data_IF_167345128290
#
_entry.id   IF_167345128290
#
_cell.length_a   1.000
_cell.length_b   1.000
_cell.length_c   1.000
_cell.angle_alpha   90.00
_cell.angle_beta   90.00
_cell.angle_gamma   90.00
#
_symmetry.space_group_name_H-M   'P 1'
#
loop_
_entity.id
_entity.type
_entity.pdbx_description
1 polymer ?
#
# COMPACT_ATOMS: atom_id res chain seq x y z
N UNK A 1 -0.94 -7.15 8.89
CA UNK A 1 -2.07 -6.51 8.05
C UNK A 1 -1.74 -4.88 8.30
N UNK A 2 -1.72 -4.29 6.88
CA UNK A 2 -1.75 -2.99 7.18
C UNK A 2 -3.20 -2.16 6.82
N UNK A 3 -3.25 -0.45 7.40
CA UNK A 3 -4.49 0.12 7.23
C UNK A 3 -4.10 0.81 6.57
N UNK A 4 -5.24 1.50 5.51
CA UNK A 4 -5.44 3.16 4.62
C UNK A 4 -6.83 2.96 5.63
N UNK A 5 -6.75 4.99 5.02
CA UNK A 5 -7.90 5.77 5.94
C UNK A 5 -8.52 6.81 4.15
N UNK A 6 -9.55 6.56 3.96
CA UNK A 6 -9.91 8.17 3.15
C UNK A 6 -11.12 8.43 3.76
N UNK A 7 -11.25 10.06 3.39
CA UNK A 7 -12.60 10.83 3.57
C UNK A 7 -13.62 10.67 2.95
N UNK A 8 -14.39 9.33 2.95
CA UNK A 8 -15.37 9.06 2.22
C UNK A 8 -16.81 8.58 2.32
N UNK A 9 -17.49 8.61 3.27
CA UNK A 9 -18.87 7.70 4.12
C UNK A 9 -20.01 9.05 4.07
N UNK A 10 -21.05 7.85 3.75
CA UNK A 10 -22.22 8.13 3.56
C UNK A 10 -23.38 7.66 3.83
N UNK A 11 -24.47 8.25 4.33
CA UNK A 11 -25.83 6.99 5.06
C UNK A 11 -26.91 7.37 3.34
N UNK A 12 -26.79 6.49 2.45
CA UNK A 12 -27.95 6.67 1.45
C UNK A 12 -29.12 5.74 1.74
N UNK A 13 -30.59 6.10 1.05
CA UNK A 13 -31.48 5.70 1.12
C UNK A 13 -31.77 4.66 -0.23
N UNK A 14 -31.82 3.11 0.09
CA UNK A 14 -32.22 2.68 -1.05
C UNK A 14 -33.87 3.12 -1.87
N UNK A 15 -34.11 2.71 -3.01
CA UNK A 15 -35.47 3.00 -3.21
C UNK A 15 -36.88 1.93 -2.26
N UNK A 16 -36.53 0.57 -1.97
CA UNK A 16 -37.20 0.20 -1.20
C UNK A 16 -36.97 1.09 0.46
N UNK A 17 -36.65 2.22 0.87
CA UNK A 17 -36.91 2.63 2.33
C UNK A 17 -35.55 2.14 2.99
N UNK A 18 -34.60 1.00 2.44
CA UNK A 18 -33.55 0.54 3.33
C UNK A 18 -32.86 1.84 3.57
N UNK A 19 -31.76 1.82 4.24
CA UNK A 19 -30.56 2.50 4.29
C UNK A 19 -28.91 1.43 4.59
N UNK A 20 -28.02 2.25 3.41
CA UNK A 20 -26.86 1.92 3.20
C UNK A 20 -25.48 2.59 4.02
N UNK A 21 -24.91 2.28 5.11
CA UNK A 21 -23.31 2.44 5.27
C UNK A 21 -22.82 2.76 3.68
N UNK A 22 -22.13 3.62 3.05
CA UNK A 22 -21.31 3.66 1.69
C UNK A 22 -20.36 4.35 1.92
N UNK A 23 -19.49 4.06 1.59
CA UNK A 23 -17.89 4.80 0.75
C UNK A 23 -16.69 4.47 -0.12
N UNK A 24 -16.04 5.02 -0.02
CA UNK A 24 -14.36 4.53 -0.81
C UNK A 24 -13.81 3.78 0.57
N UNK A 25 -13.49 2.42 0.60
CA UNK A 25 -12.24 1.59 0.88
C UNK A 25 -10.91 2.03 0.28
N UNK A 26 -11.13 1.92 -0.91
CA UNK A 26 -9.89 1.87 -1.74
C UNK A 26 -9.82 3.42 -2.70
N UNK A 27 -8.81 4.25 -3.04
CA UNK A 27 -8.92 5.17 -3.89
C UNK A 27 -8.09 4.70 -4.74
N UNK A 28 -7.68 4.53 -6.15
CA UNK A 28 -6.62 4.64 -7.00
C UNK A 28 -6.06 5.65 -7.56
N UNK A 29 -4.76 5.70 -7.58
CA UNK A 29 -4.47 6.63 -8.61
C UNK A 29 -4.38 8.19 -7.45
N UNK A 30 -4.23 8.03 -6.41
CA UNK A 30 -4.30 9.34 -5.13
C UNK A 30 -3.29 9.24 -4.35
N UNK A 31 -2.16 10.08 -4.01
CA UNK A 31 -1.23 10.00 -3.55
C UNK A 31 -1.65 9.87 -1.89
N UNK A 32 -0.82 9.09 -1.36
CA UNK A 32 -1.33 9.26 0.58
C UNK A 32 -0.25 10.28 0.86
N UNK A 33 -0.59 11.02 2.12
CA UNK A 33 0.54 11.33 2.77
C UNK A 33 1.52 10.97 2.89
N UNK A 34 2.88 11.67 3.45
CA UNK A 34 3.94 11.13 4.51
C UNK A 34 3.10 10.04 5.27
N UNK A 35 3.60 8.60 5.29
CA UNK A 35 3.10 7.58 6.27
C UNK A 35 4.71 7.19 6.81
N UNK A 36 5.11 8.04 7.06
CA UNK A 36 6.59 7.68 8.03
C UNK A 36 8.05 7.70 7.21
N UNK A 37 7.92 8.58 5.95
CA UNK A 37 9.28 8.17 5.58
C UNK A 37 9.00 7.97 3.79
N UNK A 38 7.93 7.59 3.58
CA UNK A 38 7.27 7.29 2.39
C UNK A 38 6.08 7.64 2.20
N UNK A 39 5.96 8.03 0.58
CA UNK A 39 4.10 8.03 0.25
C UNK A 39 4.00 7.01 -0.80
N UNK A 40 2.32 6.58 -0.47
CA UNK A 40 1.76 5.62 -1.75
C UNK A 40 0.77 5.55 -2.86
N UNK A 41 0.90 4.74 -3.70
CA UNK A 41 -0.57 4.89 -4.19
C UNK A 41 -0.50 3.60 -4.63
N UNK A 42 -2.25 3.45 -4.75
CA UNK A 42 -3.03 1.99 -5.07
C UNK A 42 -2.96 2.15 -6.61
N UNK A 43 -2.61 0.99 -7.16
CA UNK A 43 -3.04 1.14 -8.49
C UNK A 43 -4.47 0.10 -9.05
N UNK A 44 -4.97 0.56 -9.80
CA UNK A 44 -5.93 -0.30 -10.42
C UNK A 44 -5.81 -1.67 -9.68
N UNK A 45 -4.82 -2.28 -10.73
CA UNK A 45 -4.39 -3.45 -11.06
C UNK A 45 -3.94 -4.25 -9.59
N UNK A 46 -4.37 -3.21 -8.50
CA UNK A 46 -3.91 -3.85 -6.92
C UNK A 46 -5.32 -4.91 -7.15
N UNK A 47 -6.25 -4.73 -7.50
CA UNK A 47 -6.93 -5.61 -7.27
C UNK A 47 -7.06 -6.76 -7.67
N UNK A 48 -6.41 -6.79 -9.13
CA UNK A 48 -6.09 -8.01 -9.68
C UNK A 48 -6.31 -9.31 -9.14
N UNK A 49 -6.48 -10.30 -8.70
CA UNK A 49 -6.72 -11.74 -7.89
C UNK A 49 -6.63 -11.14 -6.51
N UNK A 50 -6.94 -10.12 -5.53
CA UNK A 50 -7.03 -9.86 -4.94
C UNK A 50 -8.02 -10.88 -3.81
N UNK A 51 -8.23 -11.64 -2.52
CA UNK A 51 -9.14 -12.72 -2.37
C UNK A 51 -9.48 -11.33 -1.25
N UNK A 52 -11.17 -11.42 -2.09
CA UNK A 52 -12.06 -10.32 -1.32
C UNK A 52 -13.49 -11.22 -1.29
N UNK A 53 -12.95 -12.82 -1.07
CA UNK A 53 -14.54 -13.69 -0.64
C UNK A 53 -15.10 -13.63 0.41
N UNK A 54 -14.16 -12.83 1.37
CA UNK A 54 -14.21 -12.94 3.50
C UNK A 54 -13.82 -11.60 3.82
N UNK A 55 -14.09 -10.89 3.23
CA UNK A 55 -14.20 -9.62 3.75
C UNK A 55 -15.46 -8.81 4.93
N UNK A 56 -14.66 -8.60 6.23
CA UNK A 56 -15.45 -8.10 6.93
C UNK A 56 -15.83 -6.26 7.49
N UNK A 57 -17.27 -6.19 7.32
CA UNK A 57 -17.75 -4.42 7.84
C UNK A 57 -17.53 -4.45 9.17
N UNK A 58 -16.46 -3.63 9.93
CA UNK A 58 -16.51 -3.37 11.15
C UNK A 58 -16.90 -1.79 11.26
N UNK A 59 -17.03 -1.91 12.96
CA UNK A 59 -16.65 -0.10 12.96
C UNK A 59 -15.04 0.04 13.97
N UNK A 60 -14.26 0.76 13.15
CA UNK A 60 -13.26 1.27 14.23
C UNK A 60 -12.21 -0.12 13.83
N UNK A 61 -12.47 -0.73 13.03
CA UNK A 61 -11.76 -2.22 12.73
C UNK A 61 -11.73 -3.35 14.12
N UNK A 62 -13.04 -3.04 14.65
CA UNK A 62 -13.20 -3.76 15.80
C UNK A 62 -13.81 -4.90 15.60
N UNK A 63 -13.57 -6.66 15.76
CA UNK A 63 -13.88 -7.37 15.69
C UNK A 63 -15.56 -7.53 16.28
N UNK A 64 -15.93 -6.86 17.22
CA UNK A 64 -17.01 -6.87 18.20
C UNK A 64 -18.25 -5.94 17.52
N UNK A 65 -17.87 -5.18 17.21
CA UNK A 65 -18.89 -4.07 16.26
C UNK A 65 -18.74 -4.66 14.67
N UNK A 66 -19.62 -5.97 14.37
CA UNK A 66 -20.04 -6.32 12.94
C UNK A 66 -21.13 -5.41 12.47
N UNK A 67 -20.54 -4.63 11.21
CA UNK A 67 -21.47 -4.03 10.48
C UNK A 67 -22.30 -4.82 9.33
N UNK A 68 -21.24 -6.01 8.19
CA UNK A 68 -21.83 -6.46 7.42
C UNK A 68 -20.57 -7.46 7.41
N UNK A 69 -20.98 -8.09 6.49
CA UNK A 69 -19.81 -9.51 5.70
C UNK A 69 -19.99 -9.79 3.83
N UNK A 70 -19.20 -10.15 3.48
CA UNK A 70 -19.03 -10.51 1.97
C UNK A 70 -20.64 -11.27 1.32
N UNK A 71 -21.05 -11.63 0.48
CA UNK A 71 -21.85 -12.43 0.45
C UNK A 71 -23.17 -12.03 0.87
N UNK A 72 -23.57 -11.53 1.78
CA UNK A 72 -24.74 -11.60 3.05
C UNK A 72 -24.68 -9.58 2.44
N UNK A 73 -24.25 -8.69 3.18
CA UNK A 73 -24.91 -7.59 3.97
C UNK A 73 -23.49 -6.69 3.57
N UNK A 74 -22.41 -7.15 2.85
CA UNK A 74 -21.53 -5.93 2.09
C UNK A 74 -21.54 -6.13 0.74
N UNK A 75 -21.35 -5.22 0.22
CA UNK A 75 -20.99 -5.45 -1.52
C UNK A 75 -20.30 -4.83 -1.62
N UNK A 76 -18.98 -5.43 -2.19
CA UNK A 76 -17.78 -4.50 -2.75
C UNK A 76 -18.26 -3.82 -4.44
N UNK A 77 -17.89 -2.55 -4.60
CA UNK A 77 -17.82 -2.77 -6.23
C UNK A 77 -16.77 -1.61 -6.23
N UNK A 78 -15.82 -2.54 -7.85
CA UNK A 78 -14.50 -1.58 -8.05
C UNK A 78 -15.32 -0.65 -9.26
N UNK A 79 -14.80 0.47 -9.15
CA UNK A 79 -14.54 1.28 -10.51
C UNK A 79 -13.80 1.95 -10.75
N UNK A 80 -13.56 2.82 -11.40
CA UNK A 80 -12.42 3.45 -12.25
C UNK A 80 -11.83 4.71 -11.00
N UNK A 81 -12.69 5.09 -9.84
CA UNK A 81 -12.21 5.57 -9.07
C UNK A 81 -11.72 4.64 -7.87
N UNK A 82 -12.03 3.48 -7.78
CA UNK A 82 -12.04 2.97 -6.41
C UNK A 82 -12.22 1.71 -6.24
N UNK A 83 -12.10 0.75 -5.13
CA UNK A 83 -13.14 0.18 -4.29
C UNK A 83 -13.87 1.15 -3.57
N UNK A 84 -15.58 0.95 -3.53
CA UNK A 84 -16.60 1.57 -3.59
C UNK A 84 -16.91 0.13 -2.28
N UNK A 85 -17.69 0.32 -1.18
CA UNK A 85 -18.51 -0.67 -0.37
C UNK A 85 -19.99 0.00 0.03
N UNK A 86 -20.41 -0.86 0.11
CA UNK A 86 -22.08 -1.08 0.39
C UNK A 86 -22.21 -1.76 1.65
N UNK A 87 -22.66 -1.01 2.90
CA UNK A 87 -23.04 -1.96 3.63
C UNK A 87 -24.63 -2.37 4.06
N UNK A 88 -25.32 -2.99 4.25
CA UNK A 88 -26.37 -3.40 5.15
C UNK A 88 -26.54 -3.42 6.55
N UNK A 89 -26.36 -2.47 7.68
CA UNK A 89 -25.99 -2.78 8.75
C UNK A 89 -27.17 -3.41 9.59
N UNK A 90 -26.65 -4.15 10.66
CA UNK A 90 -28.02 -5.18 11.20
C UNK A 90 -28.79 -3.90 11.81
N UNK A 91 -29.98 -3.98 12.37
CA UNK A 91 -30.33 -3.24 13.36
C UNK A 91 -30.36 -3.54 14.76
N UNK A 92 -29.26 -2.60 15.05
CA UNK A 92 -29.15 -2.76 16.74
C UNK A 92 -28.89 -1.10 17.50
N UNK A 93 -28.78 -1.41 18.15
CA UNK A 93 -28.56 0.13 18.86
C UNK A 93 -27.14 0.73 18.34
N UNK A 94 -26.27 -0.07 18.36
CA UNK A 94 -25.13 0.36 17.96
C UNK A 94 -24.94 0.83 16.66
N UNK A 95 -25.36 0.20 15.71
CA UNK A 95 -25.76 0.48 14.22
C UNK A 95 -25.99 1.65 13.84
N UNK A 96 -27.43 2.00 14.80
CA UNK A 96 -28.31 2.97 14.41
C UNK A 96 -27.33 4.05 14.55
N UNK A 97 -26.82 4.05 15.94
CA UNK A 97 -26.01 5.32 16.56
C UNK A 97 -24.70 6.02 15.58
N UNK A 98 -24.01 4.38 15.14
CA UNK A 98 -23.14 5.10 14.09
C UNK A 98 -23.93 5.30 13.05
N UNK A 99 -24.92 5.47 12.16
CA UNK A 99 -25.54 5.60 11.41
C UNK A 99 -25.88 7.28 11.55
N UNK A 100 -26.60 7.39 12.69
CA UNK A 100 -26.70 8.71 13.23
C UNK A 100 -25.85 9.69 13.11
N UNK A 101 -24.18 9.36 13.53
CA UNK A 101 -22.95 9.95 13.94
C UNK A 101 -22.53 10.13 12.33
N UNK A 102 -22.60 9.39 11.25
CA UNK A 102 -21.87 9.22 10.19
C UNK A 102 -22.73 10.55 9.24
N UNK A 103 -24.65 10.53 9.40
CA UNK A 103 -25.53 11.59 9.02
C UNK A 103 -25.18 13.00 9.41
N UNK A 104 -24.48 12.73 10.26
CA UNK A 104 -24.50 14.09 10.80
C UNK A 104 -22.85 14.58 10.60
N UNK A 105 -22.15 13.95 10.08
CA UNK A 105 -21.00 14.29 9.78
C UNK A 105 -20.03 14.21 10.76
N UNK A 106 -19.86 13.39 12.35
CA UNK A 106 -19.66 13.03 13.35
C UNK A 106 -18.17 12.29 12.88
N UNK A 107 -18.55 11.21 12.12
CA UNK A 107 -17.90 9.86 11.23
C UNK A 107 -17.75 9.99 9.70
N UNK A 108 -16.54 10.15 9.48
CA UNK A 108 -16.22 10.68 8.06
C UNK A 108 -15.20 9.75 7.09
N UNK A 109 -14.62 9.18 8.01
CA UNK A 109 -13.15 8.16 7.18
C UNK A 109 -14.10 6.76 7.50
N UNK A 110 -13.12 6.39 6.13
CA UNK A 110 -13.03 5.08 5.26
C UNK A 110 -12.05 4.59 5.63
N UNK A 111 -11.83 3.26 6.15
CA UNK A 111 -10.55 2.18 6.04
C UNK A 111 -10.50 0.63 5.79
N UNK A 112 -9.76 0.72 5.60
CA UNK A 112 -9.40 -0.92 5.03
C UNK A 112 -8.67 -1.51 5.69
N UNK A 113 -8.59 -3.02 5.77
CA UNK A 113 -6.83 -4.09 6.40
C UNK A 113 -6.77 -4.77 5.19
N UNK A 114 -5.82 -4.88 5.11
CA UNK A 114 -5.17 -5.73 3.84
C UNK A 114 -3.76 -6.20 4.31
N UNK A 115 -3.44 -7.02 2.90
CA UNK A 115 -1.88 -7.49 3.12
C UNK A 115 -1.87 -7.87 1.62
N UNK A 116 -0.16 -7.33 1.42
CA UNK A 116 0.28 -7.07 -0.07
C UNK A 116 1.07 -8.70 -0.59
N UNK A 117 0.38 -9.58 -1.80
CA UNK A 117 0.93 -10.48 -2.35
C UNK A 117 2.53 -10.24 -2.65
N UNK A 118 3.15 -11.07 -2.73
CA UNK A 118 4.73 -11.40 -3.04
C UNK A 118 4.98 -10.34 -4.55
N UNK A 119 6.03 -9.24 -4.54
CA UNK A 119 5.98 -8.60 -5.52
C UNK A 119 4.86 -7.85 -5.86
N UNK A 120 3.82 -7.30 -5.15
CA UNK A 120 2.62 -6.90 -5.41
C UNK A 120 2.63 -5.22 -4.91
N UNK A 121 3.69 -4.68 -4.78
CA UNK A 121 4.77 -3.28 -4.45
C UNK A 121 5.94 -3.30 -4.96
N UNK A 122 6.10 -1.97 -5.21
CA UNK A 122 7.22 -1.05 -6.04
C UNK A 122 7.35 0.13 -5.72
N UNK A 123 9.09 0.43 -5.18
CA UNK A 123 9.43 1.00 -4.36
C UNK A 123 10.63 2.16 -5.45
N UNK A 124 10.50 3.70 -5.69
CA UNK A 124 11.08 4.64 -6.29
C UNK A 124 11.69 4.94 -5.09
N UNK A 125 13.39 4.81 -5.06
CA UNK A 125 14.10 6.09 -4.98
C UNK A 125 13.62 7.72 -4.90
N UNK A 126 14.09 8.27 -3.84
CA UNK A 126 13.72 10.07 -3.68
C UNK A 126 14.71 10.81 -4.64
N UNK A 127 13.90 11.78 -5.32
CA UNK A 127 15.60 12.31 -6.28
C UNK A 127 16.10 13.44 -5.27
N UNK A 128 15.95 13.74 -4.35
CA UNK A 128 16.66 14.25 -3.74
C UNK A 128 16.79 13.60 -2.00
N UNK A 129 18.17 14.51 -1.81
CA UNK A 129 18.76 13.90 -0.08
C UNK A 129 17.15 13.77 0.78
N UNK A 130 16.66 14.70 0.92
CA UNK A 130 15.52 14.89 1.88
C UNK A 130 14.12 14.26 1.60
N UNK A 131 14.08 13.68 -0.09
CA UNK A 131 12.46 13.21 -0.44
C UNK A 131 11.86 11.98 0.32
N UNK A 132 10.64 11.88 0.27
CA UNK A 132 10.19 10.48 0.47
C UNK A 132 10.59 9.66 0.00
N UNK A 133 10.32 8.50 -0.28
CA UNK A 133 10.23 7.16 -0.68
C UNK A 133 8.67 7.16 -1.77
N UNK A 134 8.79 6.26 -2.42
CA UNK A 134 7.04 6.49 -3.01
C UNK A 134 6.86 4.48 -3.49
N UNK A 135 5.83 4.43 -2.80
CA UNK A 135 5.49 3.17 -3.24
C UNK A 135 4.62 3.23 -3.95
N UNK A 136 4.55 2.36 -4.74
CA UNK A 136 3.56 1.92 -6.01
C UNK A 136 3.15 0.45 -5.49
N UNK A 137 1.62 0.13 -4.91
CA UNK A 137 0.63 -0.78 -4.60
C UNK A 137 0.26 -1.32 -6.13
N UNK A 138 1.06 -2.34 -5.95
CA UNK A 138 0.26 -3.29 -7.46
C UNK A 138 -0.59 -4.65 -7.54
N UNK A 139 -0.05 -4.89 -6.36
CA UNK A 139 -0.67 -6.56 -5.93
C UNK A 139 -1.72 -6.66 -4.54
N UNK A 140 -2.47 -6.99 -4.12
CA UNK A 140 -3.37 -7.25 -3.20
C UNK A 140 -3.16 -8.59 -2.49
N UNK A 141 -2.53 -9.51 -1.59
CA UNK A 141 -3.25 -10.70 -1.10
C UNK A 141 -4.34 -11.11 -1.08
N UNK A 142 -4.94 -10.33 0.19
CA UNK A 142 -5.91 -10.17 0.88
C UNK A 142 -6.67 -9.21 0.98
N UNK A 143 -7.85 -8.62 0.70
CA UNK A 143 -8.40 -7.39 2.30
C UNK A 143 -9.15 -8.10 3.20
N UNK A 144 -9.02 -7.74 4.53
CA UNK A 144 -9.86 -8.82 5.12
C UNK A 144 -10.69 -7.80 6.10
N UNK A 145 -10.99 -6.49 5.58
CA UNK A 145 -12.36 -5.91 6.38
C UNK A 145 -12.41 -4.03 5.66
N UNK A 146 -13.35 -3.66 5.81
CA UNK A 146 -13.70 -2.10 5.70
C UNK A 146 -14.55 -1.72 6.35
N UNK A 147 -14.26 -0.59 7.11
CA UNK A 147 -14.44 0.28 8.11
C UNK A 147 -15.02 1.76 8.27
N UNK A 148 -16.35 2.40 8.37
CA UNK A 148 -16.60 3.66 9.32
C UNK A 148 -15.31 3.46 10.51
N UNK A 149 -14.76 4.93 10.33
CA UNK A 149 -13.70 4.89 11.46
C UNK A 149 -13.60 6.83 11.98
N UNK A 150 -13.48 6.80 12.96
CA UNK A 150 -13.77 8.52 13.80
C UNK A 150 -12.46 8.96 13.90
N UNK A 151 -11.55 8.34 13.42
CA UNK A 151 -10.25 9.12 13.03
C UNK A 151 -9.71 8.60 12.15
N UNK A 152 -10.03 9.48 10.69
CA UNK A 152 -8.88 9.40 9.45
C UNK A 152 -7.60 9.08 9.82
N UNK A 153 -6.97 7.78 10.14
CA UNK A 153 -5.32 7.59 10.46
C UNK A 153 -4.16 8.63 10.50
N UNK A 154 -4.33 9.43 11.55
CA UNK A 154 -3.11 10.53 11.45
C UNK A 154 -2.29 9.78 12.41
N UNK A 155 -2.41 8.35 13.29
CA UNK A 155 -1.97 7.93 14.32
C UNK A 155 -1.92 6.16 14.48
N UNK A 156 -2.80 5.63 13.74
CA UNK A 156 -2.97 4.09 13.65
C UNK A 156 -3.08 3.28 12.42
N UNK A 157 -2.20 4.24 11.67
CA UNK A 157 -2.13 3.73 10.10
C UNK A 157 -0.71 2.45 10.51
N UNK A 158 -1.09 1.41 10.57
CA UNK A 158 -0.26 -0.10 10.84
C UNK A 158 0.72 0.28 9.60
N UNK A 159 2.19 0.63 9.34
CA UNK A 159 2.84 0.95 8.27
C UNK A 159 4.23 0.15 9.01
N UNK A 160 3.92 -0.94 10.14
CA UNK A 160 4.98 -1.55 10.39
C UNK A 160 5.81 -2.61 9.21
N UNK A 161 4.79 -3.56 8.39
CA UNK A 161 5.03 -4.00 6.95
C UNK A 161 5.56 -3.30 5.95
N UNK A 162 4.97 -2.09 5.67
CA UNK A 162 4.86 -1.26 4.92
C UNK A 162 6.93 -0.79 5.21
N UNK A 163 6.83 -0.45 6.05
CA UNK A 163 8.67 0.18 6.48
C UNK A 163 9.05 -1.09 6.25
N UNK A 164 8.96 -2.51 7.05
CA UNK A 164 10.07 -3.25 6.83
C UNK A 164 10.08 -3.58 5.78
N UNK A 165 8.92 -3.76 4.49
CA UNK A 165 9.27 -3.83 2.94
C UNK A 165 10.23 -2.56 2.37
N UNK A 166 10.28 -1.57 3.06
CA UNK A 166 11.08 -0.27 2.72
C UNK A 166 12.21 -0.84 2.70
N UNK A 167 12.40 -1.19 4.39
CA UNK A 167 13.75 -1.62 4.75
C UNK A 167 14.76 -2.61 4.03
N UNK A 168 13.94 -3.74 3.28
CA UNK A 168 14.67 -4.63 2.73
C UNK A 168 14.61 -4.21 1.08
N UNK A 169 14.31 -3.36 0.98
CA UNK A 169 14.58 -2.89 -0.22
C UNK A 169 15.67 -1.79 -0.74
N UNK A 170 15.93 -0.88 1.12
CA UNK A 170 17.23 0.21 0.96
C UNK A 170 18.34 -0.99 0.85
N UNK A 171 18.47 -2.37 1.71
CA UNK A 171 19.31 -3.05 1.98
C UNK A 171 19.79 -3.83 0.83
N UNK A 172 18.77 -3.99 -0.29
CA UNK A 172 18.74 -4.40 -1.41
C UNK A 172 19.84 -3.30 -2.38
N UNK A 173 19.17 -2.21 -2.36
CA UNK A 173 20.29 -1.37 -3.08
C UNK A 173 21.44 -0.95 -3.34
N UNK A 174 21.68 -1.11 -1.69
CA UNK A 174 23.03 -0.98 -1.40
C UNK A 174 23.76 -2.22 -1.86
N UNK A 175 23.37 -3.20 -1.86
CA UNK A 175 24.13 -4.64 -1.80
C UNK A 175 24.50 -4.64 -3.41
N UNK A 176 23.50 -3.70 -4.30
CA UNK A 176 23.66 -3.87 -5.37
C UNK A 176 24.94 -2.56 -5.79
N UNK A 177 24.55 -1.62 -5.21
CA UNK A 177 25.78 -0.25 -5.64
C UNK A 177 27.18 -0.89 -4.93
N UNK A 178 27.27 -1.30 -3.71
CA UNK A 178 28.17 -2.01 -3.40
C UNK A 178 29.17 -3.21 -4.11
N UNK A 179 28.49 -4.11 -5.16
CA UNK A 179 28.84 -4.83 -5.72
C UNK A 179 28.94 -4.29 -7.73
N UNK A 180 27.93 -3.16 -7.72
CA UNK A 180 28.91 -2.82 -8.88
C UNK A 180 30.19 -1.86 -8.76
N UNK A 181 30.22 -1.10 -7.46
CA UNK A 181 31.73 -0.84 -7.31
C UNK A 181 32.76 -1.57 -7.34
N UNK A 182 32.76 -2.45 -6.42
CA UNK A 182 33.66 -4.18 -6.57
C UNK A 182 33.91 -4.49 -7.93
N UNK A 183 33.12 -4.89 -8.96
CA UNK A 183 32.86 -5.01 -10.42
C UNK A 183 33.93 -3.49 -11.14
N UNK A 184 33.48 -2.71 -10.80
CA UNK A 184 34.72 -1.41 -11.50
C UNK A 184 35.59 -1.47 -11.34
N UNK A 185 35.67 -1.63 -9.95
CA UNK A 185 37.37 -1.79 -9.08
C UNK A 185 38.23 -2.92 -10.06
N UNK A 186 37.25 -4.23 -10.29
CA UNK A 186 37.98 -5.93 -10.66
C UNK A 186 38.27 -4.99 -12.18
N UNK A 187 37.43 -4.60 -13.15
CA UNK A 187 37.47 -4.34 -14.55
C UNK A 187 39.39 -3.17 -14.26
N UNK A 188 39.28 -2.03 -13.90
CA UNK A 188 40.26 -1.53 -13.93
C UNK A 188 41.57 -2.28 -13.22
N UNK A 189 41.51 -3.18 -12.11
CA UNK A 189 42.73 -3.56 -12.46
C UNK A 189 43.14 -4.86 -12.97
N UNK A 190 42.06 -5.25 -14.14
CA UNK A 190 42.22 -5.81 -14.72
C UNK A 190 42.89 -5.12 -16.35
N UNK A 191 42.39 -3.95 -16.48
CA UNK A 191 42.89 -3.26 -17.56
C UNK A 191 43.98 -2.68 -17.46
N UNK A 192 44.43 -2.26 -15.80
CA UNK A 192 46.25 -2.42 -15.95
C UNK A 192 46.67 -3.40 -15.97
N UNK A 193 46.75 -4.48 -15.05
CA UNK A 193 47.42 -5.63 -15.26
C UNK A 193 47.50 -6.13 -16.67
N UNK A 194 46.89 -5.54 -18.03
CA UNK A 194 46.95 -6.11 -19.31
C UNK A 194 48.00 -4.91 -19.90
N UNK A 195 48.04 -3.76 -19.00
CA UNK A 195 48.41 -2.61 -19.90
C UNK A 195 50.51 -2.69 -19.14
N UNK A 196 50.38 -3.30 -18.07
CA UNK A 196 51.76 -3.59 -17.26
C UNK A 196 52.19 -4.74 -17.82
N UNK A 197 51.29 -5.80 -18.66
CA UNK A 197 51.56 -6.93 -19.27
C UNK A 197 52.49 -6.80 -20.86
N UNK A 198 51.75 -5.77 -21.57
CA UNK A 198 52.00 -5.19 -22.94
C UNK A 198 53.43 -3.97 -22.95
N UNK A 199 53.88 -3.50 -21.68
CA UNK A 199 54.69 -2.50 -21.30
C UNK A 199 56.37 -3.79 -21.28
N UNK A 200 55.75 -4.86 -20.36
CA UNK A 200 56.97 -5.91 -20.39
C UNK A 200 57.55 -6.68 -22.05
N UNK A 201 56.71 -7.40 -21.92
CA UNK A 201 56.40 -7.52 -23.15
C UNK A 201 57.46 -6.70 -24.56
N UNK A 202 56.92 -5.03 -24.78
CA UNK A 202 57.76 -4.25 -25.65
C UNK A 202 59.13 -4.34 -24.94
N UNK A 203 59.27 -4.00 -23.77
CA UNK A 203 60.64 -3.52 -23.18
C UNK A 203 61.57 -5.09 -23.81
N UNK A 204 61.22 -6.42 -23.82
CA UNK A 204 61.82 -7.63 -24.25
C UNK A 204 62.40 -7.36 -25.46
N UNK A 205 61.16 -6.71 -26.73
CA UNK A 205 61.54 -6.92 -27.92
C UNK A 205 62.65 -5.77 -27.75
N UNK A 206 63.75 -4.67 -27.47
CA UNK A 206 64.12 -3.65 -27.40
C UNK A 206 65.54 -4.33 -26.87
N UNK A 207 65.93 -5.64 -26.18
CA UNK A 207 67.02 -5.85 -25.63
C UNK A 207 67.17 -6.71 -26.54
N UNK A 208 66.78 -7.48 -27.88
CA UNK A 208 67.20 -8.15 -29.44
C UNK A 208 67.66 -7.17 -30.17
#
# INVERSE_FOLDING_TARGET
>A
MERRVYDDIEIRSLEDGRKVITGYAIVFNKESRDLGGFTEVIKPEAMEGANVSDVVALFNHDPNIVLGRTDKTLQLITDDNGVRYEIEPPNTSQANDLMESIARGDIRGSSFGFTIRSNGDKWTKPQTENGLWKRDVTGFDKIYDVSPVVFPAYEATDTSLAKRSLGLEKDKIEREFEKAQQDKAVEEARKSLKLKRLKLELLKYKEE
#
